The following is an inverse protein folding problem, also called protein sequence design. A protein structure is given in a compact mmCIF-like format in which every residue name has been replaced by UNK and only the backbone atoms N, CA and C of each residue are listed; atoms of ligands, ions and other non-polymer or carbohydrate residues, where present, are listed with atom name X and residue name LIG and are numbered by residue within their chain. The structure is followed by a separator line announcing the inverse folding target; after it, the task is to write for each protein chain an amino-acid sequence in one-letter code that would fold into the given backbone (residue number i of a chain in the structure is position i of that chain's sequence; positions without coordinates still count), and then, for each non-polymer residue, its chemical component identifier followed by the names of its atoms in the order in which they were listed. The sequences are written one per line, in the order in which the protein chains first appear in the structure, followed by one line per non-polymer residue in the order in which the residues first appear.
data_IF_705361772249
#
_entry.id   IF_705361772249
#
_cell.length_a   1.000
_cell.length_b   1.000
_cell.length_c   1.000
_cell.angle_alpha   90.00
_cell.angle_beta   90.00
_cell.angle_gamma   90.00
#
_symmetry.space_group_name_H-M   'P 1'
#
loop_
_entity.id
_entity.type
_entity.pdbx_description
1 polymer ?
#
# COMPACT_ATOMS: atom_id res chain seq x y z
N UNK A 1 -5.05 -8.51 -30.75
CA UNK A 1 -5.67 -8.10 -29.61
C UNK A 1 -4.67 -8.99 -28.13
N UNK A 2 -3.60 -8.53 -27.25
CA UNK A 2 -3.30 -8.88 -26.27
C UNK A 2 -4.25 -9.21 -25.31
N UNK A 3 -4.33 -10.46 -25.16
CA UNK A 3 -5.22 -11.26 -23.65
C UNK A 3 -4.71 -9.87 -22.13
N UNK A 4 -5.16 -9.64 -22.36
CA UNK A 4 -5.29 -8.57 -20.64
C UNK A 4 -5.09 -9.47 -19.69
N UNK A 5 -3.44 -9.76 -19.29
CA UNK A 5 -3.42 -10.74 -18.22
C UNK A 5 -4.24 -10.83 -17.10
N UNK A 6 -4.91 -11.43 -17.20
CA UNK A 6 -5.95 -11.03 -15.44
C UNK A 6 -5.35 -11.88 -14.28
N UNK A 7 -5.64 -11.13 -13.90
CA UNK A 7 -5.19 -11.83 -12.02
C UNK A 7 -5.74 -11.87 -11.23
N UNK A 8 -6.04 -12.31 -9.78
CA UNK A 8 -6.61 -12.99 -8.90
C UNK A 8 -6.26 -12.15 -7.61
N UNK A 9 -6.90 -11.61 -6.61
CA UNK A 9 -6.78 -11.64 -5.93
C UNK A 9 -7.97 -12.50 -4.60
N UNK A 10 -7.42 -12.88 -3.88
CA UNK A 10 -8.45 -13.81 -3.05
C UNK A 10 -8.89 -12.97 -1.64
N UNK A 11 -10.35 -13.07 -1.39
CA UNK A 11 -10.94 -12.31 -0.75
C UNK A 11 -11.72 -13.36 0.43
N UNK A 12 -11.49 -13.64 1.43
CA UNK A 12 -12.17 -14.53 2.48
C UNK A 12 -12.13 -15.79 1.53
N UNK A 13 -11.06 -16.74 1.12
CA UNK A 13 -10.39 -17.42 0.39
C UNK A 13 -11.32 -18.20 -1.07
N UNK A 14 -12.14 -16.52 -1.37
CA UNK A 14 -12.72 -16.51 -2.56
C UNK A 14 -12.12 -15.94 -3.83
N UNK A 15 -11.98 -16.16 -4.73
CA UNK A 15 -11.26 -15.36 -6.33
C UNK A 15 -11.89 -14.23 -6.52
N UNK A 16 -11.38 -12.98 -7.08
CA UNK A 16 -11.65 -12.11 -7.55
C UNK A 16 -10.83 -11.94 -7.89
N UNK A 17 -11.62 -11.40 -9.76
CA UNK A 17 -10.70 -11.20 -11.02
C UNK A 17 -10.45 -9.82 -10.82
N UNK A 18 -9.28 -9.71 -11.66
CA UNK A 18 -8.66 -8.28 -11.52
C UNK A 18 -7.93 -7.97 -12.83
N UNK A 19 -7.61 -6.86 -13.57
CA UNK A 19 -7.27 -6.15 -14.69
C UNK A 19 -5.60 -6.48 -15.06
N UNK A 20 -5.10 -6.89 -13.92
CA UNK A 20 -3.53 -7.07 -13.74
C UNK A 20 -2.94 -8.13 -13.04
N UNK A 21 -1.57 -9.02 -13.70
CA UNK A 21 -1.51 -10.11 -13.17
C UNK A 21 -1.59 -10.22 -11.43
N UNK A 22 -1.75 -10.68 -10.58
CA UNK A 22 -1.16 -11.15 -9.12
C UNK A 22 -0.72 -12.24 -8.87
N UNK A 23 0.54 -12.26 -8.40
CA UNK A 23 1.35 -13.38 -7.43
C UNK A 23 0.57 -13.32 -6.20
N UNK A 24 -0.49 -14.45 -6.06
CA UNK A 24 -0.95 -14.69 -4.15
C UNK A 24 -0.36 -15.54 -3.96
N UNK A 25 -1.00 -15.59 -2.60
CA UNK A 25 -0.69 -16.34 -1.38
C UNK A 25 -0.99 -18.04 -1.46
N UNK A 26 -1.22 -18.05 -2.33
CA UNK A 26 -1.42 -19.45 -2.76
C UNK A 26 -0.86 -20.17 -4.24
N UNK A 27 0.02 -19.20 -4.65
CA UNK A 27 0.60 -19.42 -5.67
C UNK A 27 2.32 -20.34 -5.14
N UNK A 28 1.96 -21.26 -4.79
CA UNK A 28 3.39 -22.07 -4.35
C UNK A 28 5.02 -21.84 -4.69
N UNK A 29 5.10 -21.79 -6.07
CA UNK A 29 5.91 -21.49 -7.03
C UNK A 29 6.84 -19.75 -6.67
N UNK A 30 6.04 -19.35 -7.03
CA UNK A 30 6.41 -17.61 -6.83
C UNK A 30 5.80 -16.60 -5.57
N UNK A 31 4.59 -17.10 -5.00
CA UNK A 31 4.15 -16.27 -4.00
C UNK A 31 4.98 -16.27 -2.58
N UNK A 32 4.29 -15.04 -2.40
CA UNK A 32 4.93 -14.99 -0.96
C UNK A 32 3.68 -15.53 0.08
N UNK A 33 3.52 -15.88 1.29
CA UNK A 33 2.60 -16.70 2.22
C UNK A 33 3.20 -16.33 3.47
N UNK A 34 2.08 -15.52 4.47
CA UNK A 34 2.31 -15.53 5.57
C UNK A 34 1.65 -16.98 6.53
N UNK A 35 0.71 -17.56 5.57
CA UNK A 35 -0.16 -18.45 5.94
C UNK A 35 0.84 -19.95 5.95
N UNK A 36 0.45 -20.62 6.93
CA UNK A 36 1.25 -21.99 6.67
C UNK A 36 2.85 -21.77 7.97
N UNK A 37 3.50 -20.96 7.88
CA UNK A 37 4.50 -20.95 8.57
C UNK A 37 4.84 -19.43 9.06
N UNK A 38 4.09 -18.50 9.05
CA UNK A 38 3.99 -17.42 9.92
C UNK A 38 2.60 -16.76 10.38
N UNK A 39 1.91 -17.78 10.68
CA UNK A 39 0.57 -17.68 11.89
C UNK A 39 0.64 -16.85 12.91
N UNK A 40 1.90 -16.39 13.37
CA UNK A 40 2.24 -15.21 15.00
C UNK A 40 2.19 -13.87 13.79
N UNK A 41 2.26 -13.71 12.25
CA UNK A 41 2.54 -12.38 12.18
C UNK A 41 1.52 -11.65 11.24
N UNK A 42 0.27 -12.09 11.39
CA UNK A 42 -1.25 -11.62 11.68
C UNK A 42 -2.15 -12.24 12.16
N UNK A 43 -3.56 -11.61 12.35
CA UNK A 43 -4.30 -12.34 12.92
C UNK A 43 -5.66 -12.21 12.24
N UNK A 44 -6.68 -12.27 12.91
CA UNK A 44 -8.46 -12.65 12.43
C UNK A 44 -8.89 -11.25 13.39
N UNK A 45 -9.77 -10.45 11.92
CA UNK A 45 -10.58 -9.43 11.93
C UNK A 45 -10.98 -10.34 12.80
N UNK A 46 -12.59 -8.91 13.94
CA UNK A 46 -13.23 -9.07 14.74
C UNK A 46 -14.96 -9.28 14.01
N UNK A 47 -14.79 -8.31 12.88
CA UNK A 47 -15.19 -8.50 11.29
C UNK A 47 -14.99 -9.42 10.10
N UNK A 48 -15.68 -10.93 10.28
CA UNK A 48 -14.93 -11.32 9.29
C UNK A 48 -15.41 -11.45 7.74
N UNK A 49 -16.42 -10.28 7.57
CA UNK A 49 -17.02 -9.90 6.34
C UNK A 49 -15.77 -9.20 5.87
N UNK A 50 -15.03 -8.24 6.24
CA UNK A 50 -14.40 -7.58 5.82
C UNK A 50 -15.28 -6.00 5.47
N UNK A 51 -15.97 -5.77 6.24
CA UNK A 51 -16.91 -4.45 6.15
C UNK A 51 -16.35 -3.57 6.42
N UNK A 52 -16.07 -3.72 8.07
CA UNK A 52 -15.15 -2.81 8.78
C UNK A 52 -14.19 -1.94 7.95
N UNK A 53 -13.52 -2.38 7.15
CA UNK A 53 -12.70 -1.99 6.27
C UNK A 53 -12.86 -1.04 5.24
N UNK A 54 -12.06 0.43 5.79
CA UNK A 54 -12.79 1.41 5.31
C UNK A 54 -11.21 2.69 4.75
N UNK A 55 -10.39 1.94 4.25
CA UNK A 55 -8.97 2.31 4.12
C UNK A 55 -8.35 1.69 3.42
N UNK A 56 -6.92 2.40 2.60
CA UNK A 56 -5.97 1.59 2.73
C UNK A 56 -4.65 2.37 2.94
N UNK A 57 -3.56 2.07 3.52
CA UNK A 57 -2.35 2.57 3.83
C UNK A 57 -1.27 2.14 2.67
N UNK A 58 -0.43 3.34 2.35
CA UNK A 58 0.66 2.69 1.35
C UNK A 58 1.68 3.15 2.08
N UNK A 59 2.68 2.24 2.04
CA UNK A 59 4.08 2.64 2.44
C UNK A 59 4.92 2.07 1.67
N UNK A 60 5.91 2.63 1.44
CA UNK A 60 7.44 2.14 0.92
C UNK A 60 7.95 0.84 1.80
N UNK A 61 8.86 -0.15 1.53
CA UNK A 61 9.22 -1.23 1.87
C UNK A 61 10.73 -0.55 2.69
N UNK A 62 11.69 0.38 1.95
CA UNK A 62 12.89 0.45 2.54
C UNK A 62 14.02 -0.42 2.02
N UNK A 63 13.40 -1.42 1.01
CA UNK A 63 14.13 -2.79 0.55
C UNK A 63 14.28 -2.92 -0.58
N UNK A 64 15.12 -3.61 -1.17
CA UNK A 64 15.49 -3.76 -2.97
C UNK A 64 15.12 -4.45 -3.74
N UNK A 65 13.89 -5.02 -2.78
CA UNK A 65 12.65 -6.28 -3.71
C UNK A 65 11.89 -6.12 -2.85
N UNK A 66 10.47 -6.90 -3.13
CA UNK A 66 9.46 -7.63 -2.62
C UNK A 66 9.86 -8.66 -1.86
N UNK A 67 10.82 -9.47 -2.04
CA UNK A 67 10.67 -10.95 -1.43
C UNK A 67 12.04 -10.09 0.09
N UNK A 68 12.67 -9.33 -0.70
CA UNK A 68 13.71 -8.51 1.20
C UNK A 68 12.69 -7.76 1.55
N UNK A 69 11.56 -7.24 1.24
CA UNK A 69 10.56 -7.00 2.28
C UNK A 69 9.74 -8.32 3.15
N UNK A 70 9.39 -9.24 2.48
CA UNK A 70 8.58 -9.94 2.87
C UNK A 70 9.20 -10.89 3.81
N UNK A 71 10.89 -11.05 3.56
CA UNK A 71 11.52 -11.77 4.85
C UNK A 71 11.59 -10.63 5.77
N UNK A 72 11.63 -9.50 6.13
CA UNK A 72 12.00 -8.19 6.78
C UNK A 72 10.40 -8.49 7.94
N UNK A 73 9.47 -8.48 6.73
CA UNK A 73 8.10 -8.36 7.41
C UNK A 73 8.19 -10.19 8.59
N UNK A 74 8.06 -10.60 8.11
CA UNK A 74 8.19 -12.25 8.82
C UNK A 74 9.57 -12.04 10.14
N UNK A 75 10.83 -12.26 9.63
CA UNK A 75 11.65 -11.67 10.96
C UNK A 75 11.04 -10.50 11.88
N UNK A 76 10.27 -9.15 11.82
CA UNK A 76 9.80 -8.42 12.86
C UNK A 76 8.40 -8.55 13.41
N UNK A 77 7.87 -10.05 12.76
CA UNK A 77 6.66 -10.57 13.33
C UNK A 77 5.10 -9.32 13.17
N UNK A 78 5.74 -9.09 11.71
CA UNK A 78 4.60 -8.02 11.30
C UNK A 78 4.40 -8.92 9.46
N UNK A 79 3.51 -7.80 9.21
CA UNK A 79 2.68 -8.47 7.94
C UNK A 79 2.55 -7.05 6.96
N UNK A 80 2.13 -7.12 5.83
CA UNK A 80 0.85 -6.38 5.05
C UNK A 80 0.41 -7.35 4.15
N UNK A 81 -0.63 -6.71 3.48
CA UNK A 81 -1.39 -7.90 2.83
C UNK A 81 -1.25 -7.56 0.99
N UNK A 82 -0.51 -6.56 0.70
CA UNK A 82 -0.03 -6.45 -0.85
C UNK A 82 1.53 -5.82 -0.65
N UNK A 83 2.37 -6.33 -2.11
CA UNK A 83 3.71 -5.90 -2.50
C UNK A 83 3.75 -5.51 -3.56
N UNK A 84 3.94 -4.58 -3.40
CA UNK A 84 4.39 -4.29 -4.98
C UNK A 84 5.89 -4.25 -5.51
N UNK A 85 6.81 -4.98 -6.62
CA UNK A 85 8.32 -5.12 -6.69
C UNK A 85 8.37 -3.67 -7.74
N UNK A 86 9.58 -3.46 -7.79
CA UNK A 86 10.33 -2.58 -8.76
C UNK A 86 9.57 -2.45 -9.89
N UNK A 87 9.55 -3.19 -10.47
CA UNK A 87 8.84 -3.55 -12.12
C UNK A 87 7.37 -3.71 -12.03
N UNK A 88 6.45 -3.02 -11.13
CA UNK A 88 5.01 -3.74 -10.65
C UNK A 88 4.53 -4.63 -10.59
N UNK A 89 5.05 -5.41 -10.49
CA UNK A 89 4.61 -7.04 -10.14
C UNK A 89 4.23 -7.32 -8.75
N UNK A 90 2.96 -7.38 -8.72
CA UNK A 90 2.05 -7.45 -7.28
C UNK A 90 2.05 -8.55 -6.94
N UNK A 91 2.19 -8.71 -5.68
CA UNK A 91 2.14 -10.18 -4.91
C UNK A 91 1.52 -9.70 -3.92
N UNK A 92 0.02 -10.95 -3.69
CA UNK A 92 -0.68 -10.64 -2.09
C UNK A 92 -0.44 -11.69 -1.51
N UNK A 93 0.16 -11.36 -0.50
CA UNK A 93 0.67 -12.05 0.71
C UNK A 93 -0.16 -12.89 1.96
N UNK A 94 -1.24 -11.70 1.84
CA UNK A 94 -2.40 -12.27 2.78
C UNK A 94 -3.48 -11.89 2.32
N UNK A 95 -4.67 -12.97 2.26
CA UNK A 95 -6.05 -12.90 2.22
C UNK A 95 -6.20 -11.00 3.25
N UNK A 96 -6.80 -10.87 1.74
CA UNK A 96 -7.28 -9.29 2.77
C UNK A 96 -8.55 -9.12 3.67
N UNK A 97 -8.95 -10.45 4.13
CA UNK A 97 -10.01 -9.89 5.19
C UNK A 97 -9.18 -10.88 6.71
N UNK A 98 -8.17 -10.93 6.11
CA UNK A 98 -7.48 -10.86 7.94
C UNK A 98 -6.27 -9.74 8.01
N UNK A 99 -6.10 -9.57 9.35
CA UNK A 99 -6.04 -8.90 9.66
C UNK A 99 -4.48 -8.81 9.93
N UNK A 100 -3.42 -7.68 8.75
CA UNK A 100 -2.34 -7.89 8.89
C UNK A 100 -1.64 -6.70 9.80
N UNK A 101 -0.26 -6.88 10.16
CA UNK A 101 0.21 -5.97 11.63
C UNK A 101 1.37 -4.56 10.83
N UNK A 102 0.53 -3.77 10.08
CA UNK A 102 1.26 -3.13 9.28
C UNK A 102 1.40 -1.33 9.52
N UNK A 103 -0.30 -1.25 10.68
CA UNK A 103 -0.41 0.13 11.01
C UNK A 103 -0.97 0.04 12.62
N UNK A 104 0.13 0.27 13.32
CA UNK A 104 -0.74 0.19 15.40
C UNK A 104 -1.75 1.21 15.10
N UNK A 105 -2.37 0.51 15.45
CA UNK A 105 -4.17 1.31 15.79
C UNK A 105 -5.07 0.77 14.60
N UNK A 106 -4.53 1.00 13.50
CA UNK A 106 -5.40 0.82 12.21
C UNK A 106 -5.52 -0.85 11.29
N UNK A 107 -4.88 -1.50 11.80
CA UNK A 107 -4.33 -2.87 11.12
C UNK A 107 -6.04 -3.13 10.89
N UNK A 108 -7.08 -3.15 12.00
CA UNK A 108 -8.49 -3.34 12.02
C UNK A 108 -9.30 -3.15 11.12
N UNK A 109 -9.30 -1.71 10.18
CA UNK A 109 -9.98 -1.11 9.31
C UNK A 109 -9.17 -0.69 7.76
N UNK A 110 -7.74 -1.25 7.97
CA UNK A 110 -6.97 -0.97 6.63
C UNK A 110 -6.08 -2.04 6.16
N UNK A 111 -6.50 -2.05 4.64
CA UNK A 111 -5.52 -2.73 4.09
C UNK A 111 -4.09 -2.36 3.33
N UNK A 112 -2.89 -2.80 3.49
CA UNK A 112 -1.74 -2.56 4.15
C UNK A 112 -0.89 -2.91 2.65
N UNK A 113 -0.48 -1.94 1.92
CA UNK A 113 0.59 -1.66 0.84
C UNK A 113 1.49 -1.15 0.71
N UNK A 114 2.46 -2.23 0.42
CA UNK A 114 3.82 -2.13 0.57
C UNK A 114 5.13 -2.01 -0.89
N UNK A 115 5.31 -0.72 -0.90
CA UNK A 115 5.60 -0.50 -2.27
C UNK A 115 7.84 -0.56 -2.55
N UNK A 116 8.10 -1.36 -3.37
CA UNK A 116 9.52 -1.32 -3.02
C UNK A 116 10.40 -0.13 -3.41
N UNK A 117 11.15 0.53 -2.86
CA UNK A 117 12.27 1.36 -2.84
C UNK A 117 13.04 1.81 -1.50
N UNK A 118 14.34 1.45 -2.31
CA UNK A 118 15.30 1.72 -0.96
C UNK A 118 15.27 3.19 -0.52
N UNK A 119 14.86 3.75 -1.00
CA UNK A 119 14.63 5.72 -0.51
C UNK A 119 15.98 5.95 -0.58
N UNK A 120 17.12 5.77 0.28
CA UNK A 120 18.46 6.17 0.07
C UNK A 120 19.23 5.80 -1.04
N UNK A 121 19.72 7.37 -1.69
CA UNK A 121 19.61 7.61 -3.06
C UNK A 121 21.17 6.47 -3.11
N UNK A 122 22.17 6.52 -2.03
CA UNK A 122 23.06 5.22 -2.04
C UNK A 122 22.68 3.84 -2.71
N UNK A 123 21.55 3.72 -2.24
CA UNK A 123 21.26 2.40 -2.56
C UNK A 123 20.04 2.59 -3.69
N UNK A 124 20.49 3.15 -4.98
CA UNK A 124 20.23 3.05 -6.37
C UNK A 124 19.59 2.04 -6.58
N UNK A 125 19.00 0.84 -6.99
CA UNK A 125 18.94 -0.33 -7.74
C UNK A 125 18.32 -0.35 -9.18
N UNK A 126 17.85 0.88 -9.70
CA UNK A 126 17.00 0.52 -10.49
C UNK A 126 17.29 2.29 -11.56
N UNK A 127 18.44 2.90 -11.64
CA UNK A 127 18.66 4.16 -11.53
C UNK A 127 17.42 5.02 -11.72
N UNK A 128 16.94 4.70 -10.26
CA UNK A 128 15.75 5.72 -10.19
C UNK A 128 15.95 7.16 -10.05
N UNK A 129 15.11 7.97 -10.66
CA UNK A 129 15.42 9.50 -10.73
C UNK A 129 15.18 9.83 -9.06
N UNK A 130 15.87 11.04 -8.90
CA UNK A 130 15.68 11.56 -7.25
C UNK A 130 14.56 12.54 -7.25
N UNK A 131 13.98 12.60 -6.29
CA UNK A 131 12.38 13.15 -5.91
C UNK A 131 13.26 13.80 -4.26
N UNK A 132 12.37 14.61 -3.80
CA UNK A 132 12.20 15.11 -2.72
C UNK A 132 10.66 15.37 -2.16
N UNK A 133 10.26 14.80 -1.21
CA UNK A 133 9.17 14.78 0.02
C UNK A 133 9.28 15.74 1.27
N UNK A 134 7.77 15.85 1.33
CA UNK A 134 7.59 16.79 2.79
C UNK A 134 7.74 15.75 4.08
N UNK A 135 8.94 16.01 5.06
CA UNK A 135 8.43 15.64 6.05
C UNK A 135 7.01 15.74 7.13
N UNK A 136 6.46 14.49 7.39
CA UNK A 136 5.03 14.50 7.98
C UNK A 136 5.20 15.50 9.01
N UNK A 137 4.39 16.95 9.63
CA UNK A 137 3.87 17.50 10.59
C UNK A 137 5.08 18.59 10.48
N UNK A 138 6.15 18.61 9.77
CA UNK A 138 6.98 19.42 9.62
C UNK A 138 7.43 20.64 8.08
N UNK A 139 6.59 19.70 7.25
CA UNK A 139 7.07 20.08 5.89
C UNK A 139 8.36 20.59 5.37
N UNK A 140 9.28 20.04 6.41
CA UNK A 140 10.92 19.79 5.60
C UNK A 140 11.08 18.56 4.74
N UNK A 141 11.81 19.84 3.67
CA UNK A 141 11.73 18.79 2.83
C UNK A 141 12.73 17.56 2.59
N UNK A 142 13.17 16.41 2.40
CA UNK A 142 13.88 15.82 2.34
C UNK A 142 14.19 14.71 0.81
N UNK A 143 15.58 14.59 0.26
CA UNK A 143 15.54 14.09 -0.64
C UNK A 143 15.35 12.45 -0.67
N UNK A 144 14.69 12.07 -1.76
CA UNK A 144 15.00 10.14 -1.66
C UNK A 144 14.55 9.57 -3.17
N UNK A 145 14.95 8.19 -3.75
CA UNK A 145 14.60 7.63 -4.51
C UNK A 145 12.94 7.88 -4.85
N UNK A 146 12.87 8.25 -6.32
CA UNK A 146 11.56 7.77 -6.52
C UNK A 146 11.33 6.62 -6.65
N UNK A 147 9.85 6.70 -7.10
CA UNK A 147 8.98 5.01 -7.15
C UNK A 147 9.33 5.27 -9.23
N UNK A 148 9.52 3.76 -9.75
CA UNK A 148 9.25 4.05 -11.20
C UNK A 148 8.03 4.21 -11.52
N UNK A 149 7.70 4.08 -12.72
CA UNK A 149 7.02 4.68 -13.41
C UNK A 149 5.87 3.11 -13.28
N UNK A 150 5.90 2.26 -13.66
CA UNK A 150 5.42 1.09 -13.18
C UNK A 150 4.91 0.51 -11.96
N UNK A 151 5.66 1.07 -10.89
CA UNK A 151 5.00 1.24 -9.84
C UNK A 151 4.06 2.42 -9.24
N UNK A 152 4.00 3.27 -9.88
CA UNK A 152 2.82 4.76 -10.00
C UNK A 152 1.84 4.53 -10.32
N UNK A 153 1.73 3.81 -11.71
CA UNK A 153 0.69 3.46 -12.48
C UNK A 153 0.26 2.14 -11.51
N UNK A 154 1.20 1.14 -11.39
CA UNK A 154 0.01 -0.25 -10.36
C UNK A 154 -0.64 0.17 -9.00
N UNK A 155 0.00 0.87 -8.55
CA UNK A 155 -0.32 0.93 -6.99
C UNK A 155 -1.87 2.01 -6.97
N UNK A 156 -1.61 2.90 -8.56
CA UNK A 156 -3.00 3.67 -8.60
C UNK A 156 -4.39 2.41 -8.83
N UNK A 157 -3.74 1.59 -9.91
CA UNK A 157 -4.89 0.12 -10.28
C UNK A 157 -5.15 -0.91 -9.19
N UNK A 158 -4.52 -0.63 -8.65
CA UNK A 158 -4.56 -1.57 -7.23
C UNK A 158 -5.50 -0.74 -6.13
N UNK A 159 -5.29 0.24 -6.05
CA UNK A 159 -6.01 0.96 -4.73
C UNK A 159 -7.75 1.24 -5.74
N UNK A 160 -7.56 1.50 -7.11
CA UNK A 160 -8.91 1.66 -7.32
C UNK A 160 -9.83 0.36 -7.76
N UNK A 161 -9.06 -0.53 -8.05
CA UNK A 161 -9.71 -2.22 -7.42
C UNK A 161 -10.59 -2.54 -6.49
N UNK A 162 -9.44 -2.03 -5.52
CA UNK A 162 -9.44 -2.20 -3.61
C UNK A 162 -11.32 -1.37 -3.48
N UNK A 163 -10.96 0.10 -4.06
CA UNK A 163 -12.69 0.68 -3.80
C UNK A 163 -13.87 -0.10 -4.38
N UNK A 164 -13.20 -0.78 -5.50
CA UNK A 164 -14.26 -1.65 -6.01
C UNK A 164 -15.04 -2.81 -4.94
N UNK A 165 -13.37 -3.54 -4.72
CA UNK A 165 -14.33 -5.11 -4.23
C UNK A 165 -14.85 -4.78 -2.75
N UNK A 166 -14.12 -3.38 -1.84
CA UNK A 166 -14.34 -3.32 -0.70
C UNK A 166 -15.26 -1.78 -0.90
N UNK A 167 -16.32 -1.72 -0.69
CA UNK A 167 -17.96 -0.55 -0.98
C UNK A 167 -16.43 0.14 0.23
N UNK A 168 -16.74 -0.05 1.27
CA UNK A 168 -16.37 0.53 2.53
C UNK A 168 -15.53 1.64 2.19
N UNK A 169 -14.43 1.20 1.92
CA UNK A 169 -13.44 2.27 1.19
C UNK A 169 -13.48 3.27 -0.15
N UNK A 170 -13.63 4.33 0.99
CA UNK A 170 -14.10 5.58 -0.30
C UNK A 170 -13.07 5.71 -0.82
N UNK A 171 -13.45 5.62 -2.16
CA UNK A 171 -12.12 6.40 -3.54
C UNK A 171 -11.64 7.94 -3.23
N UNK A 172 -11.31 8.43 -2.49
CA UNK A 172 -10.97 9.60 -1.93
C UNK A 172 -9.11 9.72 -1.32
N UNK A 173 -8.28 10.94 -1.69
CA UNK A 173 -7.30 11.29 -1.12
C UNK A 173 -7.64 12.01 0.32
N UNK A 174 -6.40 12.24 1.29
CA UNK A 174 -6.61 12.53 2.57
C UNK A 174 -6.71 14.28 1.54
N UNK A 175 -6.90 15.01 2.65
CA UNK A 175 -7.48 16.45 2.30
C UNK A 175 -6.29 17.50 2.02
N UNK A 176 -6.23 18.51 1.63
CA UNK A 176 -5.23 19.50 1.15
C UNK A 176 -4.72 20.10 2.85
N UNK A 177 -3.80 20.20 2.87
CA UNK A 177 -2.68 21.47 3.49
C UNK A 177 -3.06 22.91 3.08
N UNK A 178 -3.02 24.01 3.97
CA UNK A 178 -2.85 24.93 3.32
C UNK A 178 -1.79 25.33 2.41
N UNK A 179 -1.33 24.53 2.23
CA UNK A 179 -0.15 24.74 0.72
C UNK A 179 -0.82 24.45 -0.32
N UNK A 180 -1.80 23.83 -0.47
CA UNK A 180 -2.55 23.28 -1.22
C UNK A 180 -2.23 21.87 -1.78
N UNK A 181 -1.42 21.52 -1.07
CA UNK A 181 -0.66 19.86 -1.32
C UNK A 181 -1.37 18.77 -0.32
N UNK A 182 -1.70 17.65 -0.87
CA UNK A 182 -2.18 16.88 -0.08
C UNK A 182 -1.15 16.69 1.41
N UNK A 183 -2.22 16.61 2.30
CA UNK A 183 -1.68 17.00 3.64
C UNK A 183 -0.65 15.30 4.04
N UNK A 184 0.20 15.47 4.72
CA UNK A 184 1.38 14.98 5.37
C UNK A 184 1.20 14.74 6.74
N UNK A 185 0.37 15.16 7.05
CA UNK A 185 0.34 15.05 8.67
C UNK A 185 -0.76 13.83 9.30
N UNK A 186 -0.37 13.29 10.10
CA UNK A 186 -1.19 12.52 10.83
C UNK A 186 -2.79 12.90 11.18
N UNK A 187 -3.95 12.12 10.46
CA UNK A 187 -4.96 12.93 10.81
C UNK A 187 -6.06 12.60 11.77
N UNK A 188 -6.74 13.58 12.11
CA UNK A 188 -7.55 12.77 13.06
C UNK A 188 -8.54 11.08 13.16
N UNK A 189 -8.61 10.35 14.16
CA UNK A 189 -9.46 9.07 13.80
C UNK A 189 -10.34 9.58 13.02
N UNK A 190 -10.77 9.83 12.95
CA UNK A 190 -12.23 10.08 12.16
C UNK A 190 -12.12 10.29 10.73
N UNK A 191 -11.01 11.04 10.01
CA UNK A 191 -10.41 11.14 9.24
C UNK A 191 -10.19 9.97 8.59
N UNK A 192 -9.41 9.05 9.10
CA UNK A 192 -8.55 8.09 8.75
C UNK A 192 -9.09 6.53 7.70
N UNK A 193 -9.91 7.56 6.93
CA UNK A 193 -10.59 6.53 5.20
C UNK A 193 -10.01 6.89 4.28
N UNK A 194 -10.60 5.97 3.38
CA UNK A 194 -9.71 6.13 1.74
C UNK A 194 -8.48 5.53 1.24
N UNK A 195 -7.80 6.47 0.83
CA UNK A 195 -6.63 5.98 0.48
C UNK A 195 -5.21 7.15 1.16
N UNK A 196 -4.47 6.01 2.06
CA UNK A 196 -3.74 7.23 3.26
C UNK A 196 -2.07 6.97 3.00
N UNK A 197 -1.50 8.25 2.94
CA UNK A 197 -0.19 6.94 3.58
C UNK A 197 0.07 6.62 5.09
N UNK A 198 1.07 5.92 5.47
CA UNK A 198 1.37 6.05 6.63
C UNK A 198 1.41 6.89 7.48
N UNK A 199 1.91 7.91 7.13
CA UNK A 199 2.12 9.09 8.46
C UNK A 199 1.13 9.60 8.19
N UNK A 200 -0.22 9.50 7.36
CA UNK A 200 -1.40 10.16 7.58
C UNK A 200 -2.21 9.30 8.87
N UNK A 201 -1.89 7.64 8.50
CA UNK A 201 -2.90 6.36 9.79
C UNK A 201 -2.13 6.64 11.00
N UNK A 202 -0.62 6.90 11.35
CA UNK A 202 0.27 7.10 12.57
C UNK A 202 1.25 7.76 12.38
N UNK A 203 1.68 8.58 13.73
CA UNK A 203 3.18 8.88 13.84
C UNK A 203 4.06 8.55 13.57
N UNK A 204 5.58 9.45 13.22
CA UNK A 204 6.68 8.81 13.28
C UNK A 204 7.46 7.87 11.75
N UNK A 205 6.33 8.16 11.09
CA UNK A 205 6.50 6.91 9.55
C UNK A 205 6.57 8.23 8.42
N UNK A 206 8.11 8.04 7.48
CA UNK A 206 8.15 8.57 6.33
C UNK A 206 7.36 8.50 5.28
N UNK A 207 6.70 7.10 5.23
CA UNK A 207 6.26 6.22 4.04
C UNK A 207 4.63 6.69 3.50
N UNK A 208 4.84 6.47 2.08
CA UNK A 208 5.78 6.47 1.21
C UNK A 208 6.36 8.13 0.50
N UNK A 209 6.03 8.63 1.27
CA UNK A 209 6.54 10.57 0.82
C UNK A 209 5.21 10.88 0.27
N UNK A 210 5.52 11.85 -0.39
CA UNK A 210 4.21 12.61 -1.44
C UNK A 210 4.19 12.60 -2.90
N UNK A 211 5.31 11.73 -3.40
CA UNK A 211 5.48 11.64 -4.53
C UNK A 211 4.47 10.91 -5.48
N UNK A 212 3.51 10.20 -4.85
CA UNK A 212 2.36 9.10 -5.12
C UNK A 212 0.63 10.20 -5.37
N UNK A 213 1.33 10.75 -4.51
CA UNK A 213 0.03 11.48 -4.63
C UNK A 213 -0.85 12.59 -6.31
N UNK A 214 0.45 13.04 -6.41
CA UNK A 214 0.42 13.39 -8.34
C UNK A 214 -0.39 12.54 -9.28
N UNK A 215 -0.09 11.34 -9.18
CA UNK A 215 -0.39 10.10 -9.80
C UNK A 215 -1.88 9.74 -9.58
N UNK A 216 -2.25 9.54 -8.45
CA UNK A 216 -3.61 9.28 -7.73
C UNK A 216 -4.95 10.50 -8.24
N UNK A 217 -3.98 11.72 -8.47
CA UNK A 217 -4.40 12.98 -8.81
C UNK A 217 -5.17 12.92 -10.13
N UNK A 218 -3.62 12.61 -11.00
CA UNK A 218 -3.89 12.38 -12.54
C UNK A 218 -5.01 11.31 -13.02
N UNK A 219 -5.25 10.56 -11.80
CA UNK A 219 -5.81 9.01 -12.81
C UNK A 219 -7.76 9.46 -11.73
N UNK A 220 -7.94 10.54 -11.31
CA UNK A 220 -9.19 11.42 -10.89
C UNK A 220 -9.72 10.68 -9.92
N UNK A 221 -8.88 10.54 -8.58
CA UNK A 221 -9.05 9.87 -7.21
C UNK A 221 -9.41 11.70 -6.89
N UNK A 222 -10.46 11.63 -6.21
CA UNK A 222 -10.55 13.07 -5.78
C UNK A 222 -9.95 12.97 -4.49
N UNK A 223 -10.18 14.79 -3.71
CA UNK A 223 -9.73 14.77 -2.89
C UNK A 223 -10.60 15.35 -2.11
N UNK A 224 -10.42 14.99 -0.62
CA UNK A 224 -11.57 15.05 0.36
C UNK A 224 -11.85 16.85 0.40
N UNK A 225 -12.59 17.33 0.57
CA UNK A 225 -13.23 18.39 0.95
C UNK A 225 -12.85 19.55 0.26
N UNK A 226 -12.08 19.03 -0.78
CA UNK A 226 -11.82 19.92 -2.47
C UNK A 226 -12.92 20.14 -3.17
#
# INVERSE_FOLDING_TARGET
MNSIQQGTFYINDLPYHVPFPVINYKDEERGFSFVGHWENNYGIREDPSGNEIDCIVLHWDVCASSRHCFRVLCQRGISGHILIDGDGSVYQTLDLIKLAYHAKGWNRTSIGIFIQNPVDPSKNDRNRASTSSREPGRNKLYPHLDFTDEQKERVVEVCDVLCKLFPNIPKILPPLSDDGLITTATLPIRERVGILGNYNAQPGTLGPGDSLWLEFYRAGFPIRDA
#
